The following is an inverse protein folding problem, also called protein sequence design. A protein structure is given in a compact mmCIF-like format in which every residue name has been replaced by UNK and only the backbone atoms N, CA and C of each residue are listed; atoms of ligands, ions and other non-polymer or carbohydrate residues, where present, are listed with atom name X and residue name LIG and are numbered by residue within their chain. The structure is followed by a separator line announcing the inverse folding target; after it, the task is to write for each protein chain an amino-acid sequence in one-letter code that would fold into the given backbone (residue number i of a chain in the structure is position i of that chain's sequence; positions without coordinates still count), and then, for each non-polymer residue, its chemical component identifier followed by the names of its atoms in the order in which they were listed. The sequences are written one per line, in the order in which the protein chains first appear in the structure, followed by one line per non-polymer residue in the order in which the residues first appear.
data_IF_861638609428
#
_entry.id   IF_861638609428
#
_cell.length_a   1.000
_cell.length_b   1.000
_cell.length_c   1.000
_cell.angle_alpha   90.00
_cell.angle_beta   90.00
_cell.angle_gamma   90.00
#
_symmetry.space_group_name_H-M   'P 1'
#
loop_
_entity.id
_entity.type
_entity.pdbx_description
1 polymer ?
#
# COMPACT_ATOMS: atom_id res chain seq x y z
N UNK A 1 -56.28 -42.10 -32.89
CA UNK A 1 -55.26 -42.94 -32.29
C UNK A 1 -54.03 -42.35 -32.51
N UNK A 2 -53.90 -41.31 -32.56
CA UNK A 2 -52.20 -40.54 -32.94
C UNK A 2 -51.63 -40.24 -31.89
N UNK A 3 -50.72 -41.08 -31.15
CA UNK A 3 -49.71 -40.78 -31.29
C UNK A 3 -48.79 -39.89 -29.81
N UNK A 4 -49.05 -41.10 -28.69
CA UNK A 4 -48.37 -40.80 -27.32
C UNK A 4 -46.92 -40.63 -27.85
N UNK A 5 -46.17 -41.05 -28.39
CA UNK A 5 -45.31 -41.44 -28.62
C UNK A 5 -44.40 -40.36 -29.47
N UNK A 6 -44.92 -39.23 -29.83
CA UNK A 6 -44.66 -38.12 -30.23
C UNK A 6 -44.09 -36.99 -29.15
N UNK A 7 -44.91 -36.50 -28.67
CA UNK A 7 -45.14 -35.85 -27.40
C UNK A 7 -43.67 -36.13 -26.87
N UNK A 8 -43.46 -37.18 -26.26
CA UNK A 8 -42.20 -37.67 -25.23
C UNK A 8 -40.85 -37.59 -26.03
N UNK A 9 -40.82 -37.88 -27.62
CA UNK A 9 -39.64 -37.22 -27.75
C UNK A 9 -39.43 -35.57 -27.99
N UNK A 10 -40.63 -34.82 -28.53
CA UNK A 10 -41.04 -33.66 -28.73
C UNK A 10 -40.46 -32.85 -27.01
N UNK A 11 -41.05 -33.29 -26.40
CA UNK A 11 -40.57 -32.92 -24.98
C UNK A 11 -38.81 -33.03 -24.21
N UNK A 12 -38.44 -34.43 -25.11
CA UNK A 12 -36.77 -34.53 -24.54
C UNK A 12 -36.25 -34.11 -25.11
N UNK A 13 -36.77 -33.16 -25.90
CA UNK A 13 -35.47 -31.61 -26.75
C UNK A 13 -35.78 -30.64 -26.24
N UNK A 14 -37.32 -30.09 -26.30
CA UNK A 14 -37.66 -29.16 -25.39
C UNK A 14 -37.44 -28.34 -24.54
N UNK A 15 -37.71 -29.31 -23.52
CA UNK A 15 -37.57 -29.15 -21.86
C UNK A 15 -35.79 -28.58 -21.43
N UNK A 16 -34.51 -29.64 -22.28
CA UNK A 16 -33.44 -29.03 -22.04
C UNK A 16 -33.13 -28.24 -23.09
N UNK A 17 -33.40 -27.59 -24.52
CA UNK A 17 -33.27 -26.68 -25.03
C UNK A 17 -33.95 -25.53 -24.44
N UNK A 18 -35.20 -24.82 -23.53
CA UNK A 18 -35.93 -24.50 -22.66
C UNK A 18 -35.06 -24.20 -21.32
N UNK A 19 -34.21 -25.23 -20.88
CA UNK A 19 -33.43 -25.12 -19.39
C UNK A 19 -32.05 -23.93 -20.40
N UNK A 20 -31.56 -24.60 -21.29
CA UNK A 20 -30.54 -23.76 -21.88
C UNK A 20 -30.49 -22.29 -22.48
N UNK A 21 -31.21 -22.12 -23.02
CA UNK A 21 -32.18 -21.19 -23.21
C UNK A 21 -32.21 -19.98 -22.42
N UNK A 22 -32.82 -20.62 -20.56
CA UNK A 22 -33.44 -19.43 -19.57
C UNK A 22 -31.72 -19.33 -18.81
N UNK A 23 -30.82 -20.29 -18.83
CA UNK A 23 -29.23 -20.24 -18.49
C UNK A 23 -28.58 -19.03 -19.13
N UNK A 24 -28.69 -19.32 -20.69
CA UNK A 24 -27.99 -18.80 -21.17
C UNK A 24 -28.71 -16.92 -21.19
N UNK A 25 -30.02 -16.81 -21.03
CA UNK A 25 -30.42 -15.65 -20.56
C UNK A 25 -30.14 -15.23 -19.85
N UNK A 26 -30.03 -15.74 -18.51
CA UNK A 26 -29.87 -15.77 -17.23
C UNK A 26 -28.13 -14.89 -17.00
N UNK A 27 -27.49 -15.64 -17.84
CA UNK A 27 -26.17 -15.36 -17.81
C UNK A 27 -25.83 -13.83 -18.98
N UNK A 28 -26.76 -14.21 -19.87
CA UNK A 28 -26.94 -12.62 -20.90
C UNK A 28 -27.43 -11.18 -20.03
N UNK A 29 -28.59 -11.84 -19.60
CA UNK A 29 -29.11 -10.42 -18.87
C UNK A 29 -28.02 -9.71 -17.71
N UNK A 30 -28.12 -8.23 -17.83
CA UNK A 30 -26.70 -7.58 -17.30
C UNK A 30 -27.60 -7.60 -15.99
N UNK A 31 -29.03 -7.88 -15.11
CA UNK A 31 -28.91 -7.84 -13.46
C UNK A 31 -27.74 -8.88 -12.96
N UNK A 32 -26.88 -8.48 -12.73
CA UNK A 32 -25.68 -9.71 -12.10
C UNK A 32 -26.11 -10.23 -10.95
N UNK A 33 -26.17 -11.47 -11.28
CA UNK A 33 -26.62 -12.42 -10.13
C UNK A 33 -25.55 -12.01 -8.96
N UNK A 34 -24.14 -11.55 -9.23
CA UNK A 34 -23.50 -11.05 -7.88
C UNK A 34 -24.81 -9.92 -7.18
N UNK A 35 -24.86 -9.01 -7.12
CA UNK A 35 -25.55 -8.44 -6.49
C UNK A 35 -26.95 -9.33 -5.50
N UNK A 36 -27.61 -10.45 -6.01
CA UNK A 36 -28.75 -10.67 -5.15
C UNK A 36 -27.60 -11.99 -4.33
N UNK A 37 -26.50 -12.48 -4.98
CA UNK A 37 -25.60 -13.33 -4.04
C UNK A 37 -24.53 -12.21 -2.66
N UNK A 38 -24.47 -11.19 -3.39
CA UNK A 38 -23.85 -10.03 -2.22
C UNK A 38 -24.50 -10.11 -0.95
N UNK A 39 -26.41 -9.70 -0.97
CA UNK A 39 -27.05 -9.12 -0.22
C UNK A 39 -27.41 -10.56 0.38
N UNK A 40 -27.09 -11.70 0.06
CA UNK A 40 -27.22 -13.48 1.33
C UNK A 40 -25.94 -12.85 2.13
N UNK A 41 -24.84 -12.68 1.39
CA UNK A 41 -23.65 -13.10 1.99
C UNK A 41 -23.33 -12.03 2.87
N UNK A 42 -23.83 -11.17 2.72
CA UNK A 42 -23.84 -9.17 3.40
C UNK A 42 -24.96 -10.02 4.90
N UNK A 43 -25.82 -10.97 4.82
CA UNK A 43 -26.16 -11.21 6.43
C UNK A 43 -25.32 -12.08 7.10
N UNK A 44 -24.14 -12.85 6.59
CA UNK A 44 -23.07 -13.74 7.40
C UNK A 44 -21.78 -13.19 7.96
N UNK A 45 -21.55 -11.91 6.94
CA UNK A 45 -20.51 -11.00 7.25
C UNK A 45 -20.88 -10.26 8.55
N UNK A 46 -19.48 -10.48 9.80
CA UNK A 46 -19.66 -9.52 11.02
C UNK A 46 -20.10 -8.31 10.55
N UNK A 47 -20.26 -7.07 11.98
CA UNK A 47 -20.84 -6.05 11.60
C UNK A 47 -19.33 -5.13 11.35
N UNK A 48 -18.54 -5.27 11.36
CA UNK A 48 -16.96 -5.05 11.57
C UNK A 48 -16.77 -4.73 10.19
N UNK A 49 -16.64 -6.20 9.12
CA UNK A 49 -16.44 -6.36 8.16
C UNK A 49 -17.15 -5.45 7.01
N UNK A 50 -18.98 -5.60 7.43
CA UNK A 50 -19.49 -4.80 6.89
C UNK A 50 -19.93 -3.09 7.25
N UNK A 51 -19.56 -2.79 8.39
CA UNK A 51 -18.86 -1.09 8.37
C UNK A 51 -17.59 -0.57 7.72
N UNK A 52 -16.37 -1.96 7.51
CA UNK A 52 -15.74 -1.63 6.73
C UNK A 52 -15.73 -1.64 5.08
N UNK A 53 -16.57 -2.73 4.72
CA UNK A 53 -17.36 -2.67 3.30
C UNK A 53 -18.09 -1.38 2.91
N UNK A 54 -18.82 -1.08 3.56
CA UNK A 54 -19.83 0.39 3.22
C UNK A 54 -19.06 1.46 3.41
N UNK A 55 -17.94 1.80 4.43
CA UNK A 55 -17.17 2.66 4.29
C UNK A 55 -16.24 2.93 3.09
N UNK A 56 -15.73 1.86 2.89
CA UNK A 56 -14.85 2.21 1.45
C UNK A 56 -16.11 1.91 -0.10
N UNK A 57 -16.97 1.63 0.17
CA UNK A 57 -17.99 1.15 -0.85
C UNK A 57 -18.20 2.36 -1.62
N UNK A 58 -18.35 3.76 -0.14
CA UNK A 58 -19.26 5.36 0.09
C UNK A 58 -18.05 5.87 0.44
N UNK A 59 -16.92 5.66 0.21
CA UNK A 59 -15.60 6.65 -0.05
C UNK A 59 -16.26 8.15 -1.14
N UNK A 60 -16.00 9.57 -0.82
CA UNK A 60 -16.53 10.74 -1.81
C UNK A 60 -15.40 10.26 -3.16
N UNK A 61 -14.37 9.31 -2.75
CA UNK A 61 -13.54 9.86 -4.46
C UNK A 61 -14.03 8.37 -5.11
N UNK A 62 -14.77 6.83 -4.73
CA UNK A 62 -14.94 6.38 -5.24
C UNK A 62 -14.75 5.01 -4.81
N UNK A 63 -14.93 4.09 -5.86
CA UNK A 63 -13.58 3.03 -5.25
C UNK A 63 -12.42 3.14 -5.64
N UNK A 64 -11.48 2.48 -4.96
CA UNK A 64 -10.42 2.64 -4.92
C UNK A 64 -9.65 1.88 -6.11
N UNK A 65 -8.60 3.07 -7.02
CA UNK A 65 -8.11 2.46 -8.63
C UNK A 65 -6.61 2.34 -7.58
N UNK A 66 -6.30 1.48 -7.89
CA UNK A 66 -4.68 1.07 -7.90
C UNK A 66 -3.90 0.94 -9.13
N UNK A 67 -4.49 1.23 -10.61
CA UNK A 67 -3.58 1.96 -10.98
C UNK A 67 -2.52 2.46 -11.91
N UNK A 68 -2.99 4.20 -11.18
CA UNK A 68 -1.89 5.07 -10.36
C UNK A 68 -0.48 4.58 -9.87
N UNK A 69 -0.65 3.82 -8.89
CA UNK A 69 0.14 3.09 -8.13
C UNK A 69 1.16 2.07 -9.05
N UNK A 70 0.58 1.98 -9.70
CA UNK A 70 1.25 0.13 -10.93
C UNK A 70 2.11 1.08 -11.52
N UNK A 71 1.69 1.82 -12.22
CA UNK A 71 1.92 2.76 -12.86
C UNK A 71 3.03 3.42 -12.54
N UNK A 72 3.12 3.86 -11.49
CA UNK A 72 4.42 4.31 -10.83
C UNK A 72 5.73 3.57 -10.69
N UNK A 73 5.15 2.12 -10.09
CA UNK A 73 5.87 1.18 -10.03
C UNK A 73 6.92 0.87 -11.28
N UNK A 74 6.00 0.33 -12.39
CA UNK A 74 6.59 0.20 -13.58
C UNK A 74 7.90 1.62 -13.83
N UNK A 75 7.70 2.57 -13.70
CA UNK A 75 8.41 3.62 -14.06
C UNK A 75 9.82 3.91 -13.65
N UNK A 76 9.83 2.98 -12.70
CA UNK A 76 11.18 2.90 -11.65
C UNK A 76 12.24 2.02 -11.74
N UNK A 77 13.36 2.24 -12.34
CA UNK A 77 14.37 1.19 -11.86
C UNK A 77 14.75 0.88 -10.54
N UNK A 78 14.40 -0.26 -10.52
CA UNK A 78 14.63 -1.14 -9.66
C UNK A 78 15.86 -1.71 -8.72
N UNK A 79 16.69 -1.10 -7.81
CA UNK A 79 17.59 -2.07 -7.00
C UNK A 79 17.29 -3.18 -6.14
N UNK A 80 18.25 -4.45 -6.63
CA UNK A 80 17.60 -5.43 -5.69
C UNK A 80 18.51 -5.55 -4.89
N UNK A 81 19.03 -4.50 -3.93
CA UNK A 81 20.25 -4.49 -3.15
C UNK A 81 19.57 -3.84 -1.78
N UNK A 82 18.85 -2.85 -2.56
CA UNK A 82 18.52 -1.47 -1.32
C UNK A 82 16.76 -2.20 -0.33
N UNK A 83 17.15 -1.82 0.44
CA UNK A 83 16.33 -2.36 1.54
C UNK A 83 15.96 -0.88 2.21
N UNK A 84 14.64 -0.14 2.09
CA UNK A 84 14.17 1.26 3.14
C UNK A 84 13.52 0.59 4.18
N UNK A 85 14.42 1.36 5.18
CA UNK A 85 13.77 1.14 6.76
C UNK A 85 12.95 2.70 7.16
N UNK A 86 11.94 3.01 7.40
CA UNK A 86 11.58 4.43 8.06
C UNK A 86 11.08 4.25 9.72
N UNK A 87 11.88 5.45 10.52
CA UNK A 87 11.02 4.99 11.83
C UNK A 87 10.16 4.87 11.88
N UNK A 88 9.74 4.40 13.21
CA UNK A 88 8.10 3.82 13.76
C UNK A 88 7.57 5.49 13.71
N UNK A 89 6.72 5.95 13.42
CA UNK A 89 6.02 7.15 13.70
C UNK A 89 5.00 7.69 14.36
N UNK A 90 5.67 8.67 15.52
CA UNK A 90 5.22 9.27 16.88
C UNK A 90 3.55 9.76 16.10
N UNK A 91 3.14 9.98 16.99
CA UNK A 91 1.26 11.00 17.03
C UNK A 91 0.45 9.93 16.43
N UNK A 92 -0.87 10.93 16.31
CA UNK A 92 -2.26 10.01 15.94
C UNK A 92 -2.59 9.30 14.51
N UNK A 93 -3.61 8.89 14.17
CA UNK A 93 -3.56 8.67 13.06
C UNK A 93 -3.26 9.00 11.55
N UNK A 94 -3.52 10.43 11.55
CA UNK A 94 -3.18 11.22 10.80
C UNK A 94 -2.10 11.19 9.99
N UNK A 95 -1.08 11.66 11.14
CA UNK A 95 0.25 11.66 10.99
C UNK A 95 0.90 10.31 10.41
N UNK A 96 0.51 9.31 11.63
CA UNK A 96 1.02 8.01 11.11
C UNK A 96 0.63 7.54 9.86
N UNK A 97 -0.56 8.07 9.30
CA UNK A 97 -1.01 7.34 8.00
C UNK A 97 -0.03 8.01 7.12
N UNK A 98 0.03 9.31 6.89
CA UNK A 98 0.49 10.38 6.66
C UNK A 98 2.24 9.79 6.32
N UNK A 99 3.15 9.44 7.61
CA UNK A 99 4.00 9.11 7.30
C UNK A 99 4.57 7.99 6.88
N UNK A 100 3.43 6.64 7.22
CA UNK A 100 3.51 5.55 6.59
C UNK A 100 3.45 5.76 4.96
N UNK A 101 2.65 6.41 4.46
CA UNK A 101 2.45 6.98 3.06
C UNK A 101 3.55 7.84 1.98
N UNK A 102 4.47 8.61 2.76
CA UNK A 102 5.80 9.10 2.84
C UNK A 102 6.75 8.27 2.54
N UNK A 103 7.00 6.94 3.52
CA UNK A 103 7.78 6.06 3.58
C UNK A 103 7.74 5.03 2.06
N UNK A 104 6.46 4.96 2.09
CA UNK A 104 6.36 3.99 0.89
C UNK A 104 6.37 4.71 -0.56
N UNK A 105 6.14 5.78 -0.42
CA UNK A 105 6.68 6.95 -1.92
C UNK A 105 7.86 6.72 -2.08
N UNK A 106 8.65 7.17 -1.02
CA UNK A 106 9.94 7.32 -1.06
C UNK A 106 10.55 5.86 -1.60
N UNK A 107 10.27 4.78 -1.00
CA UNK A 107 10.47 3.06 -1.36
C UNK A 107 10.40 3.34 -2.96
N UNK A 108 9.51 3.31 -3.32
CA UNK A 108 8.72 3.38 -4.51
C UNK A 108 9.44 4.56 -5.69
N UNK A 109 9.82 6.06 -4.99
CA UNK A 109 10.50 6.63 -6.26
C UNK A 109 12.30 6.50 -5.97
N UNK A 110 12.82 5.73 -4.69
CA UNK A 110 13.94 4.91 -4.66
C UNK A 110 14.19 3.75 -5.59
N UNK A 111 13.05 3.25 -6.17
CA UNK A 111 13.50 1.65 -6.63
C UNK A 111 14.23 1.10 -5.82
N UNK A 112 13.35 1.15 -4.33
CA UNK A 112 13.98 -0.06 -3.58
C UNK A 112 13.44 -1.72 -3.87
N UNK A 113 13.94 -2.18 -3.66
CA UNK A 113 13.52 -3.73 -3.74
C UNK A 113 13.14 -4.28 -2.49
N UNK A 114 12.83 -3.50 -1.69
CA UNK A 114 12.39 -4.08 -0.13
C UNK A 114 11.95 -2.92 1.04
N UNK A 115 10.77 -3.11 1.32
CA UNK A 115 10.45 -1.71 2.36
C UNK A 115 10.11 -2.41 4.04
N UNK A 116 10.61 -2.56 4.92
CA UNK A 116 10.37 -2.55 6.14
C UNK A 116 9.34 -1.56 6.61
N UNK A 117 8.10 -1.88 6.76
CA UNK A 117 7.04 -1.13 7.13
C UNK A 117 7.54 -0.37 8.51
N UNK A 118 7.00 0.53 8.77
CA UNK A 118 6.94 1.40 10.23
C UNK A 118 6.26 1.06 10.71
N UNK A 119 6.73 0.84 12.05
CA UNK A 119 5.97 0.74 13.31
C UNK A 119 5.05 2.22 13.44
N UNK A 120 4.24 1.79 15.25
CA UNK A 120 3.46 2.95 15.24
C UNK A 120 4.18 3.13 16.95
N UNK A 121 4.41 4.61 17.11
CA UNK A 121 4.79 4.65 18.38
C UNK A 121 3.64 5.19 19.29
N UNK A 122 2.93 4.66 20.13
CA UNK A 122 2.06 4.73 20.90
C UNK A 122 1.59 5.95 21.63
N UNK A 123 0.43 6.39 22.02
CA UNK A 123 0.91 7.28 23.17
C UNK A 123 -0.14 6.46 24.44
N UNK A 124 0.60 7.45 25.32
CA UNK A 124 0.05 7.10 26.84
C UNK A 124 -1.45 6.89 26.53
N UNK A 125 -1.78 5.87 27.50
CA UNK A 125 -3.51 5.93 27.95
C UNK A 125 -3.84 7.17 28.88
N UNK A 126 -2.90 7.32 29.85
CA UNK A 126 -3.05 8.36 30.80
C UNK A 126 -2.61 10.12 29.96
N UNK A 127 -1.62 10.40 29.18
CA UNK A 127 -1.45 11.44 28.61
C UNK A 127 -1.20 11.22 27.09
N UNK A 128 -2.50 11.96 26.57
CA UNK A 128 -2.36 11.12 25.03
C UNK A 128 -1.19 12.11 24.21
N UNK A 129 -0.26 13.38 25.51
CA UNK A 129 0.55 14.37 24.86
C UNK A 129 1.83 13.51 24.81
N UNK A 130 2.11 12.47 25.61
CA UNK A 130 3.06 11.55 25.70
C UNK A 130 3.22 10.71 24.88
N UNK A 131 4.41 10.33 23.95
CA UNK A 131 4.88 8.68 23.36
C UNK A 131 5.04 7.72 24.39
N UNK A 132 4.74 6.17 23.82
CA UNK A 132 5.29 5.20 24.55
C UNK A 132 6.03 4.64 23.47
N UNK A 133 7.27 4.97 23.33
CA UNK A 133 7.86 3.76 22.48
C UNK A 133 8.51 2.75 23.58
N UNK A 134 8.45 1.77 22.67
CA UNK A 134 9.41 0.48 22.86
C UNK A 134 10.64 1.05 23.96
N UNK A 135 11.07 1.02 24.66
CA UNK A 135 12.02 0.83 25.83
C UNK A 135 13.56 0.13 25.68
N UNK A 136 13.41 -0.83 24.55
CA UNK A 136 14.40 -1.67 24.57
C UNK A 136 14.76 -1.43 23.14
N UNK A 137 16.02 -0.86 22.95
CA UNK A 137 16.79 -1.26 21.92
C UNK A 137 16.42 0.21 20.80
N UNK A 138 16.15 0.55 19.29
CA UNK A 138 16.41 1.60 18.63
C UNK A 138 14.94 1.73 18.97
N UNK A 139 14.07 3.09 18.57
CA UNK A 139 12.92 3.41 18.81
C UNK A 139 12.00 2.62 17.84
N UNK A 140 10.86 1.25 18.69
CA UNK A 140 10.24 0.51 18.00
C UNK A 140 8.76 0.83 18.34
N UNK A 141 8.42 1.12 17.59
CA UNK A 141 6.39 1.06 17.34
C UNK A 141 6.30 -0.53 17.74
N UNK A 142 4.17 -0.07 17.60
CA UNK A 142 4.12 -1.52 17.71
C UNK A 142 3.04 -2.03 15.86
N UNK A 143 2.91 -3.02 15.51
CA UNK A 143 2.48 -2.96 14.21
C UNK A 143 1.54 -2.35 13.96
N UNK A 144 1.53 -2.07 12.97
CA UNK A 144 0.60 -1.23 11.68
C UNK A 144 -0.28 -1.79 11.96
N UNK A 145 -0.86 -2.86 12.32
CA UNK A 145 -2.22 -3.41 12.67
C UNK A 145 -2.98 -2.79 13.63
N UNK A 146 -2.55 -2.09 14.25
CA UNK A 146 -3.04 -1.28 15.47
C UNK A 146 -4.02 0.03 15.20
N UNK A 147 -3.28 0.78 13.76
CA UNK A 147 -4.41 1.35 13.60
C UNK A 147 -4.86 1.14 12.15
N UNK A 148 -4.37 0.29 10.87
CA UNK A 148 -4.77 0.17 9.92
C UNK A 148 -4.23 -1.57 9.81
N UNK A 149 -5.63 -1.88 8.51
CA UNK A 149 -5.24 -3.17 8.03
C UNK A 149 -4.04 -3.59 7.17
N UNK A 150 -3.11 -4.21 8.08
CA UNK A 150 -1.63 -4.18 7.24
C UNK A 150 -1.55 -5.36 6.03
N UNK A 151 -2.73 -6.61 6.29
CA UNK A 151 -3.10 -7.51 5.15
C UNK A 151 -3.41 -7.09 3.88
N UNK A 152 -4.42 -5.62 4.07
CA UNK A 152 -5.05 -4.97 3.02
C UNK A 152 -3.80 -4.54 2.11
N UNK A 153 -3.09 -3.93 3.03
CA UNK A 153 -2.08 -2.70 2.09
C UNK A 153 -1.08 -3.92 1.72
N UNK A 154 -0.63 -5.10 2.35
CA UNK A 154 0.42 -5.49 1.85
C UNK A 154 0.09 -6.70 0.48
N UNK A 155 -1.24 -7.14 0.75
CA UNK A 155 -2.00 -7.71 -0.36
C UNK A 155 -2.32 -6.55 -1.59
N UNK A 156 -2.70 -5.72 -1.12
CA UNK A 156 -2.91 -4.62 -2.41
C UNK A 156 -1.65 -4.21 -3.18
N UNK A 157 -0.55 -3.81 -2.34
CA UNK A 157 0.79 -3.53 -2.68
C UNK A 157 1.74 -4.86 -3.33
N UNK A 158 1.40 -5.88 -2.83
CA UNK A 158 1.99 -7.07 -3.53
C UNK A 158 1.61 -7.19 -5.35
N UNK A 159 0.17 -7.01 -4.95
CA UNK A 159 -0.54 -7.21 -6.34
C UNK A 159 0.14 -5.85 -7.42
N UNK A 160 0.00 -4.77 -6.92
CA UNK A 160 -0.07 -3.08 -7.28
C UNK A 160 1.57 -3.03 -7.73
N UNK A 161 2.45 -3.35 -7.45
CA UNK A 161 4.04 -2.95 -6.89
C UNK A 161 5.07 -4.78 -6.54
N UNK A 162 4.86 -4.92 -7.36
CA UNK A 162 5.51 -6.90 -6.94
C UNK A 162 6.78 -6.62 -7.06
N UNK A 163 8.01 -5.89 -7.34
CA UNK A 163 8.88 -5.26 -7.34
C UNK A 163 9.35 -5.06 -6.38
N UNK A 164 8.57 -4.59 -5.25
CA UNK A 164 8.76 -3.83 -3.98
C UNK A 164 8.32 -5.04 -3.06
N UNK A 165 9.42 -5.92 -2.11
CA UNK A 165 9.00 -7.14 -1.11
C UNK A 165 8.70 -5.65 0.24
N UNK A 166 7.59 -5.97 0.51
CA UNK A 166 7.24 -5.49 2.23
C UNK A 166 7.63 -6.79 2.89
N UNK A 167 8.27 -5.83 4.40
CA UNK A 167 8.67 -6.95 5.46
C UNK A 167 7.65 -5.98 6.61
N UNK A 168 7.49 -6.84 7.43
CA UNK A 168 6.58 -6.76 8.42
C UNK A 168 7.13 -6.44 9.77
N UNK A 169 8.78 -6.55 9.82
CA UNK A 169 9.51 -5.89 10.54
C UNK A 169 10.79 -5.88 10.08
N UNK A 170 11.82 -5.14 10.92
CA UNK A 170 13.10 -5.79 10.83
C UNK A 170 13.73 -7.11 11.38
N UNK A 171 12.61 -7.88 12.43
CA UNK A 171 12.46 -9.03 12.37
C UNK A 171 12.51 -10.42 11.48
N UNK A 172 11.68 -9.80 10.22
CA UNK A 172 11.84 -10.60 8.90
C UNK A 172 13.12 -10.84 8.51
N UNK A 173 13.83 -10.20 8.90
CA UNK A 173 15.47 -10.27 8.53
C UNK A 173 16.43 -10.38 9.26
N UNK A 174 16.10 -10.98 10.39
CA UNK A 174 17.17 -11.34 11.48
C UNK A 174 18.40 -12.24 10.99
N UNK A 175 17.78 -12.98 9.95
CA UNK A 175 19.20 -14.13 9.71
C UNK A 175 19.73 -12.85 8.34
N UNK A 176 20.04 -11.94 7.96
CA UNK A 176 20.69 -11.12 7.14
C UNK A 176 21.47 -9.97 7.84
N UNK A 177 22.92 -10.28 8.18
CA UNK A 177 24.12 -9.22 8.89
C UNK A 177 23.84 -8.06 8.56
N UNK A 178 23.81 -7.60 7.39
CA UNK A 178 24.35 -6.79 6.30
C UNK A 178 22.94 -5.37 7.11
N UNK A 179 22.04 -5.78 6.88
CA UNK A 179 20.90 -5.22 7.39
C UNK A 179 20.59 -4.25 8.78
N UNK A 180 21.70 -4.97 9.57
CA UNK A 180 22.45 -4.54 11.11
C UNK A 180 22.80 -3.02 11.49
N UNK A 181 23.63 -2.82 10.09
CA UNK A 181 23.88 -1.80 9.72
C UNK A 181 23.40 -0.96 8.49
N UNK A 182 22.97 0.05 8.52
CA UNK A 182 22.89 0.97 7.25
C UNK A 182 22.84 2.75 7.22
N UNK A 183 22.45 3.37 5.79
CA UNK A 183 23.05 4.71 5.70
C UNK A 183 21.82 5.10 6.12
N UNK A 184 22.48 6.14 7.02
CA UNK A 184 21.27 7.43 7.26
C UNK A 184 20.72 8.31 6.50
N UNK A 185 19.48 8.49 5.95
CA UNK A 185 19.06 9.39 5.42
C UNK A 185 18.54 10.84 5.85
N UNK A 186 19.37 11.78 6.00
CA UNK A 186 18.74 13.09 6.16
C UNK A 186 18.00 14.05 5.24
N UNK A 187 17.19 13.13 4.94
CA UNK A 187 16.25 13.85 4.31
C UNK A 187 15.24 14.61 4.46
N UNK A 188 14.78 15.59 4.60
CA UNK A 188 15.14 16.87 3.22
C UNK A 188 16.36 17.74 3.78
N UNK A 189 16.34 18.02 5.43
CA UNK A 189 17.12 18.91 5.66
C UNK A 189 18.24 19.71 5.25
N UNK A 190 19.04 18.17 5.45
CA UNK A 190 20.60 18.38 4.64
C UNK A 190 20.70 18.89 3.46
N UNK A 191 19.73 17.73 2.51
CA UNK A 191 20.00 18.83 1.30
C UNK A 191 19.63 20.39 0.89
N UNK A 192 18.58 20.84 1.99
CA UNK A 192 17.80 21.96 1.49
C UNK A 192 19.52 23.04 2.48
N UNK A 193 20.08 22.51 3.04
CA UNK A 193 20.94 23.06 3.59
C UNK A 193 22.18 23.50 2.00
N UNK A 194 22.39 22.21 2.07
CA UNK A 194 23.33 21.88 0.74
C UNK A 194 22.99 22.76 -0.72
N UNK A 195 21.52 23.05 -0.60
CA UNK A 195 20.57 23.77 -1.65
C UNK A 195 20.43 22.97 -2.80
N UNK A 196 20.06 21.73 -2.78
CA UNK A 196 19.86 20.65 -3.26
C UNK A 196 18.64 20.63 -4.11
N UNK A 197 18.12 20.76 -2.86
CA UNK A 197 16.35 20.63 -3.30
C UNK A 197 16.13 22.00 -2.58
N UNK A 198 14.55 22.27 -3.24
CA UNK A 198 13.40 23.14 -2.80
C UNK A 198 12.80 22.95 -2.15
N UNK A 199 11.89 23.51 -0.63
CA UNK A 199 11.20 23.21 -0.06
C UNK A 199 10.08 24.50 -0.03
N UNK A 200 8.42 23.84 -0.40
CA UNK A 200 7.49 25.10 -0.41
C UNK A 200 6.83 25.12 0.79
N UNK A 201 6.98 26.27 1.08
CA UNK A 201 6.51 26.18 2.65
C UNK A 201 7.05 25.81 3.82
N UNK A 202 7.98 25.62 3.40
CA UNK A 202 9.34 25.13 4.57
C UNK A 202 9.48 23.60 4.61
N UNK A 203 8.35 22.93 4.29
CA UNK A 203 7.94 21.26 4.26
C UNK A 203 7.80 20.06 3.44
N UNK A 204 6.98 20.92 2.70
CA UNK A 204 7.01 20.50 0.84
C UNK A 204 7.59 20.40 0.00
N UNK A 205 8.11 19.13 -0.41
CA UNK A 205 9.40 18.58 -1.75
C UNK A 205 8.93 19.84 -2.58
N UNK A 206 9.61 20.43 -3.79
CA UNK A 206 8.82 21.02 -4.88
C UNK A 206 8.88 20.23 -5.79
N UNK A 207 9.78 19.41 -5.88
CA UNK A 207 9.88 18.44 -6.92
C UNK A 207 10.44 16.98 -6.54
N UNK A 208 9.79 15.92 -6.33
CA UNK A 208 9.81 14.46 -6.34
C UNK A 208 11.09 13.46 -7.10
N UNK A 209 11.31 14.12 -8.25
CA UNK A 209 12.51 13.64 -9.53
C UNK A 209 13.35 14.18 -8.70
N UNK A 210 13.60 15.49 -8.68
CA UNK A 210 15.09 16.28 -8.39
C UNK A 210 15.41 15.37 -6.53
N UNK A 211 14.42 15.42 -5.81
CA UNK A 211 14.54 14.73 -4.53
C UNK A 211 15.05 13.69 -4.43
N UNK A 212 14.73 11.96 -5.73
CA UNK A 212 14.69 11.04 -5.46
C UNK A 212 16.07 11.08 -6.47
N UNK A 213 16.55 11.38 -7.02
CA UNK A 213 17.79 12.11 -7.54
C UNK A 213 18.67 12.18 -6.79
N UNK A 214 18.66 13.25 -6.56
CA UNK A 214 20.11 13.23 -5.08
C UNK A 214 19.81 12.60 -3.95
N UNK A 215 18.54 12.31 -3.73
CA UNK A 215 18.86 11.17 -2.69
C UNK A 215 19.97 9.87 -3.24
N UNK A 216 19.32 9.43 -4.52
CA UNK A 216 20.23 8.03 -4.96
C UNK A 216 21.24 8.33 -5.07
N UNK A 217 22.15 9.43 -5.30
CA UNK A 217 23.57 9.71 -5.75
C UNK A 217 23.90 10.01 -4.49
N UNK A 218 23.31 10.78 -3.17
CA UNK A 218 24.19 10.39 -1.99
C UNK A 218 24.30 9.01 -1.13
N UNK A 219 23.04 8.40 -1.58
CA UNK A 219 22.97 7.06 -1.22
C UNK A 219 24.61 6.04 -1.58
N UNK A 220 25.29 6.45 -3.37
CA UNK A 220 25.90 5.94 -4.06
C UNK A 220 27.09 6.44 -3.40
N UNK A 221 27.10 7.74 -3.17
CA UNK A 221 28.46 7.81 -2.48
C UNK A 221 28.91 7.47 -0.75
N UNK A 222 28.21 7.28 -0.42
CA UNK A 222 27.99 6.62 0.88
C UNK A 222 28.31 4.91 0.78
N UNK A 223 27.89 4.36 -0.24
CA UNK A 223 27.66 3.30 -0.44
C UNK A 223 28.94 2.55 -0.80
N UNK A 224 30.16 1.53 0.17
CA UNK A 224 31.10 0.84 -0.11
C UNK A 224 31.02 -0.51 -0.85
N UNK A 225 30.13 -0.58 -1.50
CA UNK A 225 29.70 -1.99 -2.62
C UNK A 225 30.12 -3.12 -1.76
N UNK A 226 30.43 -3.05 -0.52
CA UNK A 226 30.58 -4.33 0.17
C UNK A 226 29.54 -4.75 0.93
N UNK A 227 28.21 -4.12 1.75
CA UNK A 227 27.24 -5.16 2.34
C UNK A 227 26.21 -5.23 1.37
N UNK A 228 25.53 -5.91 1.20
CA UNK A 228 24.36 -6.34 0.35
C UNK A 228 23.87 -6.98 1.55
N UNK A 229 22.09 -6.92 1.17
CA UNK A 229 21.62 -5.92 0.69
C UNK A 229 21.64 -4.68 1.94
N UNK A 230 21.85 -3.72 1.34
CA UNK A 230 22.00 -2.46 1.83
C UNK A 230 20.68 -2.00 2.73
N UNK A 231 20.65 -1.38 3.40
CA UNK A 231 19.70 -1.08 4.24
C UNK A 231 20.21 0.39 4.48
N UNK A 232 18.58 0.98 3.86
CA UNK A 232 18.39 2.74 4.13
C UNK A 232 17.52 3.09 5.10
N UNK A 233 17.90 3.92 6.00
CA UNK A 233 16.95 4.16 7.10
C UNK A 233 16.57 5.96 6.91
N UNK A 234 15.32 5.46 6.97
CA UNK A 234 14.71 7.10 6.81
C UNK A 234 14.28 7.37 8.48
N UNK A 235 14.95 8.26 9.09
CA UNK A 235 14.73 8.58 10.48
C UNK A 235 13.28 9.51 10.30
N UNK A 236 12.73 9.67 11.56
CA UNK A 236 10.94 10.42 11.31
C UNK A 236 11.65 11.94 11.68
N UNK A 237 12.43 12.14 12.37
CA UNK A 237 12.64 13.18 12.63
C UNK A 237 12.84 14.62 11.53
N UNK A 238 13.04 14.05 9.94
CA UNK A 238 13.20 14.66 8.88
C UNK A 238 11.77 14.23 8.22
N UNK A 239 10.23 15.20 8.88
CA UNK A 239 8.99 15.11 8.50
C UNK A 239 9.05 16.00 7.31
N UNK A 240 8.71 15.42 6.24
CA UNK A 240 8.38 16.32 4.54
C UNK A 240 7.33 15.44 3.94
N UNK A 241 6.96 16.51 2.87
CA UNK A 241 5.53 16.15 2.28
C UNK A 241 6.42 16.13 1.05
N UNK A 242 5.89 14.78 0.32
CA UNK A 242 5.37 14.89 -1.05
C UNK A 242 4.70 15.87 -1.26
N UNK A 243 4.34 16.99 -2.54
CA UNK A 243 3.60 18.05 -3.14
C UNK A 243 2.73 16.91 -4.31
N UNK A 244 1.21 16.55 -3.71
CA UNK A 244 0.13 16.11 -4.15
C UNK A 244 -0.47 16.50 -5.44
N UNK A 245 0.06 17.71 -5.38
CA UNK A 245 -0.25 18.34 -6.89
C UNK A 245 0.73 18.31 -7.71
N UNK A 246 1.99 17.98 -7.80
CA UNK A 246 2.93 17.66 -8.69
C UNK A 246 2.70 15.23 -9.25
N UNK A 247 1.87 14.96 -8.23
CA UNK A 247 1.11 13.70 -9.05
C UNK A 247 0.16 13.82 -10.07
N UNK A 248 0.21 12.78 -11.19
CA UNK A 248 -0.60 12.97 -11.91
C UNK A 248 -2.21 13.40 -11.88
N UNK A 249 -2.81 13.57 -12.27
CA UNK A 249 -4.40 13.83 -11.93
C UNK A 249 -5.03 12.16 -11.66
N UNK A 250 -4.65 11.34 -12.00
CA UNK A 250 -5.09 9.73 -11.79
C UNK A 250 -4.84 9.45 -10.29
N UNK A 251 -3.98 10.04 -9.73
CA UNK A 251 -4.00 10.22 -7.96
C UNK A 251 -4.90 10.52 -7.31
N UNK A 252 -5.63 11.98 -7.66
CA UNK A 252 -6.59 12.29 -7.18
C UNK A 252 -7.75 12.23 -7.27
N UNK A 253 -7.85 12.03 -8.58
CA UNK A 253 -9.26 11.04 -8.93
C UNK A 253 -9.82 9.78 -8.16
N UNK A 254 -9.07 9.19 -8.12
CA UNK A 254 -8.89 7.51 -7.19
C UNK A 254 -9.52 7.39 -5.52
#
# INVERSE_FOLDING_TARGET
MLAPARFVSAAKVAVPLVMFLCIFSYMASSTSPRATYAQVMRKFKDQRTLFVSDFLENEIDGPFDGEPIKAMCASKTWNRDWILQCDAVPEGIGTVRNGHLQCLRLAIELGASGLILPGIIQRSSHDITKPIPNSKGPVRGVSLDYFFDKEHLTSSLGRLCPQMKLYSSIDDLAHVPSVLTGIKLEIPQAFVQMKTITLVHGSVVADAKILSQTVRAHIKSKDDGTLRPLKLQLPWSNGFWYPVAADPPEFVTS
#
